data_IF_957710108915
#
_entry.id   IF_957710108915
#
_cell.length_a   1.000
_cell.length_b   1.000
_cell.length_c   1.000
_cell.angle_alpha   90.00
_cell.angle_beta   90.00
_cell.angle_gamma   90.00
#
_symmetry.space_group_name_H-M   'P 1'
#
loop_
_entity.id
_entity.type
_entity.pdbx_description
1 polymer ?
#
# COMPACT_ATOMS: atom_id res chain seq x y z
N UNK A 1 13.43 8.97 8.47
CA UNK A 1 13.95 8.00 6.75
C UNK A 1 15.78 7.88 6.59
N UNK A 2 15.89 6.72 6.82
CA UNK A 2 17.21 6.50 6.56
C UNK A 2 17.78 6.68 4.86
N UNK A 3 18.50 6.79 4.54
CA UNK A 3 19.20 6.85 3.34
C UNK A 3 18.83 5.98 2.23
N UNK A 4 19.01 4.34 2.70
CA UNK A 4 18.36 3.69 1.74
C UNK A 4 17.23 3.67 1.32
N UNK A 5 16.28 3.57 2.62
CA UNK A 5 15.01 3.74 2.47
C UNK A 5 14.49 5.06 1.59
N UNK A 6 15.05 6.35 1.11
CA UNK A 6 14.72 7.31 0.45
C UNK A 6 14.86 6.97 -0.80
N UNK A 7 15.91 6.25 -1.19
CA UNK A 7 17.28 5.98 -2.35
C UNK A 7 16.08 4.18 -3.22
N UNK A 8 15.35 3.81 -2.26
CA UNK A 8 14.20 2.67 -2.94
C UNK A 8 12.88 3.25 -3.00
N UNK A 9 12.84 4.19 -1.99
CA UNK A 9 11.32 4.72 -2.58
C UNK A 9 10.90 5.74 -3.38
N UNK A 10 12.19 6.56 -3.88
CA UNK A 10 12.68 7.15 -5.02
C UNK A 10 12.19 6.39 -6.13
N UNK A 11 13.27 5.01 -6.36
CA UNK A 11 13.22 4.56 -7.34
C UNK A 11 11.81 4.18 -7.68
N UNK A 12 11.30 3.57 -6.79
CA UNK A 12 10.02 3.27 -6.38
C UNK A 12 8.97 4.15 -6.56
N UNK A 13 8.78 5.45 -6.30
CA UNK A 13 7.90 6.59 -6.87
C UNK A 13 8.02 6.76 -8.32
N UNK A 14 9.43 6.43 -9.41
CA UNK A 14 9.59 7.06 -10.80
C UNK A 14 9.75 5.71 -11.18
N UNK A 15 9.48 4.17 -11.06
CA UNK A 15 9.29 2.88 -11.61
C UNK A 15 7.40 2.93 -11.44
N UNK A 16 6.76 4.36 -11.09
CA UNK A 16 5.47 4.06 -10.66
C UNK A 16 4.97 5.71 -12.55
N UNK A 17 6.26 6.09 -12.26
CA UNK A 17 5.84 7.38 -13.38
C UNK A 17 6.10 8.64 -12.31
N UNK A 18 6.13 8.43 -11.24
CA UNK A 18 6.27 10.26 -10.62
C UNK A 18 7.64 10.77 -10.52
N UNK A 19 8.23 11.04 -11.90
CA UNK A 19 9.79 11.46 -12.23
C UNK A 19 9.78 12.61 -10.56
N UNK A 20 9.13 13.20 -10.58
CA UNK A 20 9.58 14.36 -9.26
C UNK A 20 9.29 14.44 -7.34
N UNK A 21 9.00 13.08 -7.48
CA UNK A 21 8.41 12.69 -6.23
C UNK A 21 9.73 13.03 -5.37
N UNK A 22 9.00 13.96 -3.92
CA UNK A 22 9.59 14.10 -2.95
C UNK A 22 9.09 13.99 -1.68
N UNK A 23 9.95 13.31 -0.64
CA UNK A 23 9.57 13.15 0.21
C UNK A 23 8.47 13.81 0.75
N UNK A 24 7.84 14.25 2.13
CA UNK A 24 7.84 15.14 2.83
C UNK A 24 7.96 15.29 3.91
N UNK A 25 8.66 16.05 4.26
CA UNK A 25 9.13 16.30 5.39
C UNK A 25 9.02 17.58 6.53
N UNK A 26 8.39 17.81 6.12
CA UNK A 26 7.45 18.83 6.80
C UNK A 26 6.66 18.77 8.18
N UNK A 27 5.55 18.25 7.83
CA UNK A 27 4.01 18.06 8.63
C UNK A 27 3.87 16.66 9.39
N UNK A 28 4.40 15.90 8.77
CA UNK A 28 4.70 14.15 9.31
C UNK A 28 5.81 13.48 8.52
N UNK A 29 6.99 13.52 8.73
CA UNK A 29 7.77 13.18 8.16
C UNK A 29 8.31 12.07 7.82
N UNK A 30 7.40 11.22 8.15
CA UNK A 30 7.03 9.48 7.81
C UNK A 30 6.30 9.21 7.00
N UNK A 31 5.05 10.11 6.95
CA UNK A 31 4.00 9.75 5.95
C UNK A 31 3.77 10.09 4.80
N UNK A 32 3.69 9.11 3.81
CA UNK A 32 3.81 10.06 2.03
C UNK A 32 2.04 9.00 1.67
N UNK A 33 1.18 10.31 1.03
CA UNK A 33 -0.04 9.67 0.69
C UNK A 33 0.06 10.04 -0.86
N UNK A 34 0.08 9.20 -1.49
CA UNK A 34 0.31 9.52 -3.05
C UNK A 34 -1.08 8.81 -3.93
N UNK A 35 -1.86 9.57 -4.84
CA UNK A 35 -2.83 8.90 -5.63
C UNK A 35 -2.57 7.98 -6.89
N UNK A 36 -2.77 6.96 -7.03
CA UNK A 36 -2.50 6.21 -8.38
C UNK A 36 -3.88 5.78 -8.44
N UNK A 37 -3.72 5.17 -9.79
CA UNK A 37 -4.87 4.19 -10.67
C UNK A 37 -5.98 5.23 -11.06
N UNK A 38 -5.52 6.28 -11.68
CA UNK A 38 -6.37 6.98 -12.49
C UNK A 38 -7.54 8.05 -10.87
N UNK A 39 -6.74 7.47 -10.08
CA UNK A 39 -7.88 8.36 -8.61
C UNK A 39 -8.27 7.58 -7.84
N UNK A 40 -8.47 6.28 -8.49
CA UNK A 40 -8.66 5.09 -7.54
C UNK A 40 -8.21 4.28 -6.21
N UNK A 41 -7.07 5.12 -6.19
CA UNK A 41 -6.54 4.60 -4.67
C UNK A 41 -5.76 5.19 -4.58
N UNK A 42 -5.44 5.79 -3.04
CA UNK A 42 -4.68 6.24 -1.89
C UNK A 42 -3.31 5.04 -1.71
N UNK A 43 -2.11 5.76 -1.44
CA UNK A 43 -1.05 4.50 -1.33
C UNK A 43 -0.52 5.70 -0.11
N UNK A 44 -0.39 4.78 0.94
CA UNK A 44 -0.30 5.83 1.77
C UNK A 44 1.49 4.66 2.79
N UNK A 45 2.57 5.75 2.68
CA UNK A 45 3.62 5.01 2.69
C UNK A 45 4.32 5.59 4.29
N UNK A 46 4.07 4.68 5.31
CA UNK A 46 4.55 4.87 6.71
C UNK A 46 5.65 4.15 6.88
N UNK A 47 7.28 5.01 7.49
CA UNK A 47 8.17 4.69 7.62
C UNK A 47 8.23 3.88 9.45
N UNK A 48 8.47 2.85 9.46
CA UNK A 48 8.69 2.18 11.10
C UNK A 48 9.40 2.94 11.59
N UNK A 49 9.57 2.97 13.00
CA UNK A 49 10.45 3.26 14.09
C UNK A 49 12.10 2.68 14.20
N UNK A 50 12.95 3.37 13.68
CA UNK A 50 13.95 2.89 13.44
C UNK A 50 14.66 2.60 11.89
N UNK A 51 14.02 2.53 11.25
CA UNK A 51 14.00 1.94 9.59
C UNK A 51 14.27 0.69 9.52
N UNK A 52 13.58 -0.01 10.59
CA UNK A 52 12.55 -1.18 10.54
C UNK A 52 12.21 -1.94 9.56
N UNK A 53 11.65 -0.94 8.97
CA UNK A 53 10.78 -1.17 7.40
C UNK A 53 9.51 -0.15 7.13
N UNK A 54 8.76 0.15 6.61
CA UNK A 54 7.66 0.61 6.38
C UNK A 54 6.56 -0.13 5.73
N UNK A 55 5.76 0.33 5.99
CA UNK A 55 4.40 -0.01 5.80
C UNK A 55 4.06 0.56 4.28
N UNK A 56 3.36 -0.08 3.74
CA UNK A 56 2.38 0.60 2.42
C UNK A 56 1.23 -0.11 3.03
N UNK A 57 0.66 1.16 2.75
CA UNK A 57 -1.10 1.01 3.01
C UNK A 57 -2.17 1.67 1.93
N UNK A 58 -2.72 0.35 0.87
CA UNK A 58 -3.46 1.05 0.24
C UNK A 58 -4.65 1.11 0.20
N UNK A 59 -5.26 2.43 0.23
CA UNK A 59 -7.10 2.58 0.48
C UNK A 59 -7.57 2.81 -0.83
N UNK A 60 -8.97 2.25 -0.73
CA UNK A 60 -10.19 2.03 -1.88
C UNK A 60 -11.61 2.51 -1.22
N UNK A 61 -12.06 3.80 -1.65
CA UNK A 61 -13.01 4.01 -1.03
C UNK A 61 -14.07 2.66 -2.08
N UNK A 62 -14.96 2.47 -1.22
CA UNK A 62 -16.34 1.49 -2.07
C UNK A 62 -17.68 1.79 -1.84
N UNK A 63 -18.53 2.02 -2.50
CA UNK A 63 -19.66 2.47 -2.23
C UNK A 63 -20.47 1.48 -0.95
N UNK A 64 -20.77 2.10 0.12
CA UNK A 64 -21.41 1.87 1.18
C UNK A 64 -22.38 0.31 1.26
N UNK A 65 -23.65 0.51 -0.28
CA UNK A 65 -24.08 -0.92 -0.50
C UNK A 65 -23.48 -2.24 -0.99
N UNK A 66 -21.84 -2.10 -1.32
CA UNK A 66 -21.28 -3.18 -1.54
C UNK A 66 -20.37 -3.40 -0.67
N UNK A 67 -20.18 -2.64 0.14
CA UNK A 67 -18.81 -2.71 1.61
C UNK A 67 -19.04 -4.32 1.81
N UNK A 68 -19.78 -4.23 2.43
CA UNK A 68 -20.51 -5.40 3.18
C UNK A 68 -19.25 -7.02 2.18
N UNK A 69 -19.92 -6.82 1.08
CA UNK A 69 -20.02 -8.16 0.26
C UNK A 69 -18.25 -7.89 -0.36
N UNK A 70 -17.74 -6.84 -0.55
CA UNK A 70 -16.50 -6.40 -0.91
C UNK A 70 -15.05 -6.50 0.37
N UNK A 71 -15.76 -6.30 1.72
CA UNK A 71 -15.37 -6.75 3.04
C UNK A 71 -15.16 -8.11 3.26
N UNK A 72 -15.36 -9.31 2.84
CA UNK A 72 -16.20 -10.41 2.93
C UNK A 72 -15.14 -10.93 1.78
N UNK A 73 -14.91 -10.28 0.67
CA UNK A 73 -14.00 -11.16 -0.30
C UNK A 73 -12.71 -10.59 0.17
N UNK A 74 -12.03 -9.49 0.64
CA UNK A 74 -10.99 -8.96 0.42
C UNK A 74 -10.59 -9.95 1.98
N UNK A 75 -11.15 -9.60 2.74
CA UNK A 75 -11.01 -10.61 4.29
C UNK A 75 -10.58 -12.04 3.93
N UNK A 76 -11.24 -12.90 2.80
CA UNK A 76 -11.13 -14.07 2.49
C UNK A 76 -9.82 -14.64 1.64
N UNK A 77 -9.66 -13.24 0.61
CA UNK A 77 -8.38 -13.08 0.21
C UNK A 77 -7.02 -13.33 0.54
N UNK A 78 -7.24 -12.53 1.90
CA UNK A 78 -5.51 -12.16 2.52
C UNK A 78 -5.90 -12.97 3.40
N UNK A 79 -6.68 -13.75 3.85
CA UNK A 79 -6.72 -15.41 4.81
C UNK A 79 -5.57 -16.45 3.96
N UNK A 80 -6.26 -16.56 2.96
CA UNK A 80 -5.68 -17.88 2.28
C UNK A 80 -4.15 -18.12 1.32
N UNK A 81 -4.09 -16.76 1.02
CA UNK A 81 -2.60 -17.14 0.03
C UNK A 81 -1.17 -17.75 0.92
N UNK A 82 -1.08 -18.57 1.05
CA UNK A 82 -0.08 -19.35 1.88
C UNK A 82 1.25 -20.01 1.15
N UNK A 83 0.74 -18.91 0.17
CA UNK A 83 1.90 -18.96 -0.94
C UNK A 83 3.31 -17.37 -1.38
N UNK A 84 2.35 -16.17 -0.86
CA UNK A 84 2.76 -15.23 -0.78
C UNK A 84 4.03 -15.50 0.56
N UNK A 85 4.98 -14.43 -0.07
CA UNK A 85 6.01 -14.42 1.04
C UNK A 85 6.05 -12.82 1.42
N UNK A 86 4.62 -12.20 1.92
CA UNK A 86 4.13 -10.57 2.10
C UNK A 86 2.59 -11.33 3.03
N UNK A 87 2.97 -10.69 4.09
CA UNK A 87 1.84 -11.19 4.95
C UNK A 87 1.26 -9.71 4.68
N UNK A 88 0.28 -9.79 3.87
CA UNK A 88 -1.14 -8.51 4.11
C UNK A 88 -1.96 -8.80 4.79
N UNK A 89 -2.25 -7.71 5.65
CA UNK A 89 -3.29 -7.26 6.27
C UNK A 89 -4.25 -6.43 5.43
N UNK A 90 -5.49 -6.49 5.85
CA UNK A 90 -6.74 -5.60 5.46
C UNK A 90 -7.74 -5.58 6.89
N UNK A 91 -7.84 -4.43 6.63
CA UNK A 91 -9.22 -3.27 7.48
C UNK A 91 -10.13 -2.34 6.70
N UNK A 92 -10.61 -1.51 7.45
CA UNK A 92 -11.44 -0.63 7.48
C UNK A 92 -11.55 0.57 7.77
N UNK A 93 -10.86 1.93 7.40
CA UNK A 93 -11.04 3.16 7.63
C UNK A 93 -12.46 3.90 7.28
N UNK A 94 -12.59 4.28 8.56
CA UNK A 94 -14.17 5.19 8.71
C UNK A 94 -15.50 3.83 7.86
N UNK A 95 -16.51 4.48 7.06
CA UNK A 95 -17.41 3.99 6.98
C UNK A 95 -17.45 3.30 5.65
N UNK A 96 -16.45 3.42 5.15
CA UNK A 96 -16.74 3.32 3.44
C UNK A 96 -15.24 3.05 2.67
N UNK A 97 -13.88 3.04 3.27
CA UNK A 97 -12.89 3.09 3.07
C UNK A 97 -12.51 1.56 3.15
N UNK A 98 -12.26 0.71 2.40
CA UNK A 98 -10.95 -0.52 2.87
C UNK A 98 -9.72 -0.40 2.47
N UNK A 99 -8.93 -0.97 3.22
CA UNK A 99 -7.66 -0.98 3.47
C UNK A 99 -6.95 -2.05 3.38
N UNK A 100 -6.21 -2.00 2.39
CA UNK A 100 -4.89 -3.15 2.53
C UNK A 100 -3.55 -2.86 2.84
N UNK A 101 -2.87 -3.55 3.98
CA UNK A 101 -1.62 -3.04 4.40
C UNK A 101 -0.61 -3.94 4.11
N UNK A 102 1.05 -3.87 4.15
CA UNK A 102 2.22 -4.55 3.42
C UNK A 102 3.20 -4.25 3.98
N UNK A 103 3.59 -4.71 5.57
CA UNK A 103 4.78 -4.46 5.99
C UNK A 103 6.01 -4.88 4.76
N UNK A 104 6.80 -4.26 4.37
CA UNK A 104 8.10 -4.13 3.99
C UNK A 104 9.50 -3.75 4.58
N UNK A 105 10.24 -4.79 4.71
CA UNK A 105 11.43 -4.42 6.00
C UNK A 105 12.52 -4.20 4.83
N UNK A 106 12.92 -4.88 3.76
CA UNK A 106 13.76 -4.34 2.69
C UNK A 106 13.95 -3.69 1.54
N UNK A 107 14.74 -2.43 2.35
CA UNK A 107 14.50 -1.31 1.23
C UNK A 107 15.22 -1.43 0.09
N UNK A 108 14.57 -2.28 -0.84
CA UNK A 108 15.06 -2.16 -2.70
C UNK A 108 13.20 -2.02 -2.61
N UNK A 109 13.84 -1.35 -4.23
CA UNK A 109 12.93 -0.66 -5.19
C UNK A 109 12.00 -2.21 -5.60
N UNK A 110 12.25 -3.29 -5.95
CA UNK A 110 11.74 -4.46 -6.27
C UNK A 110 10.36 -5.09 -5.35
N UNK A 111 11.14 -5.27 -3.82
CA UNK A 111 10.23 -5.43 -2.36
C UNK A 111 8.90 -4.38 -2.26
N UNK A 112 8.97 -3.19 -2.63
CA UNK A 112 8.01 -2.20 -3.00
C UNK A 112 6.88 -2.58 -3.98
N UNK A 113 7.42 -2.87 -5.20
CA UNK A 113 7.13 -2.98 -6.82
C UNK A 113 5.95 -4.37 -5.87
N UNK A 114 6.83 -5.07 -5.87
CA UNK A 114 5.84 -6.82 -5.32
C UNK A 114 4.95 -6.82 -4.10
N UNK A 115 4.59 -5.70 -3.37
CA UNK A 115 4.17 -5.64 -2.60
C UNK A 115 2.92 -4.77 -3.21
N UNK A 116 3.04 -4.18 -3.97
CA UNK A 116 2.16 -2.94 -4.72
C UNK A 116 0.77 -3.94 -5.48
N UNK A 117 2.01 -4.69 -6.41
CA UNK A 117 1.42 -5.41 -6.96
C UNK A 117 0.72 -6.73 -6.44
N UNK A 118 0.97 -7.25 -5.19
CA UNK A 118 0.02 -8.05 -4.37
C UNK A 118 -1.31 -6.93 -4.06
N UNK A 119 -1.05 -6.02 -3.54
CA UNK A 119 -2.50 -5.43 -3.18
C UNK A 119 -3.18 -5.01 -4.53
N UNK A 120 -2.54 -5.10 -5.05
CA UNK A 120 -3.69 -4.45 -6.41
C UNK A 120 -4.03 -5.85 -6.94
N UNK A 121 -3.58 -6.43 -6.88
CA UNK A 121 -4.19 -8.12 -7.34
C UNK A 121 -4.81 -8.57 -6.68
N UNK A 122 -5.22 -8.35 -5.43
CA UNK A 122 -5.88 -8.80 -4.51
C UNK A 122 -7.54 -7.42 -4.23
N UNK A 123 -7.06 -6.15 -4.96
CA UNK A 123 -7.97 -5.18 -5.46
C UNK A 123 -8.96 -5.49 -6.88
N UNK A 124 -8.34 -6.16 -7.57
CA UNK A 124 -8.44 -6.10 -8.56
C UNK A 124 -9.73 -7.71 -9.22
N UNK A 125 -9.05 -8.62 -8.10
CA UNK A 125 -9.76 -9.89 -7.64
C UNK A 125 -11.47 -10.10 -7.05
N UNK A 126 -11.45 -9.04 -5.89
CA UNK A 126 -12.50 -8.74 -5.83
C UNK A 126 -13.58 -7.90 -6.49
N UNK A 127 -13.11 -7.44 -7.75
CA UNK A 127 -13.86 -6.30 -8.70
C UNK A 127 -14.49 -7.41 -9.61
N UNK A 128 -13.92 -8.37 -9.74
CA UNK A 128 -14.71 -9.71 -10.87
C UNK A 128 -15.79 -10.00 -10.33
#
# INVERSE_FOLDING_TARGET
>A
MSAQWNTALIGFMHSMGFSDFRLNTADKPNVNNIIIGDGRYVLDIEELDEGRGIILALFRKVPTHELYDKAKQILTACHYDKFSPLIVQTGLRGNDTLVLMVRVEQAWNQSLNRALDLMYKLYTDIDA
#
